data_IF_065671630068
#
_entry.id   IF_065671630068
#
_cell.length_a   1.000
_cell.length_b   1.000
_cell.length_c   1.000
_cell.angle_alpha   90.00
_cell.angle_beta   90.00
_cell.angle_gamma   90.00
#
_symmetry.space_group_name_H-M   'P 1'
#
loop_
_entity.id
_entity.type
_entity.pdbx_description
1 polymer ?
#
# COMPACT_ATOMS: atom_id res chain seq x y z
N UNK A 1 29.08 -10.43 5.41
CA UNK A 1 27.88 -10.61 5.61
C UNK A 1 27.82 -9.64 7.12
N UNK A 2 28.18 -8.38 7.19
CA UNK A 2 28.06 -7.67 8.23
C UNK A 2 26.72 -7.69 9.28
N UNK A 3 26.68 -8.06 10.34
CA UNK A 3 25.84 -7.66 11.22
C UNK A 3 24.91 -6.25 11.74
N UNK A 4 23.90 -6.25 12.14
CA UNK A 4 23.04 -5.10 11.73
C UNK A 4 23.11 -4.69 13.36
N UNK A 5 23.36 -3.39 13.84
CA UNK A 5 23.89 -2.83 14.75
C UNK A 5 22.82 -3.58 15.81
N UNK A 6 23.58 -3.72 17.18
CA UNK A 6 22.26 -4.01 18.34
C UNK A 6 20.74 -3.12 17.86
N UNK A 7 21.01 -1.91 18.06
CA UNK A 7 19.48 -1.02 18.50
C UNK A 7 18.50 -1.28 17.20
N UNK A 8 19.14 -1.51 16.20
CA UNK A 8 18.14 -1.94 15.17
C UNK A 8 16.98 -3.25 15.39
N UNK A 9 17.78 -3.94 16.37
CA UNK A 9 17.36 -5.84 16.55
C UNK A 9 16.33 -5.42 17.47
N UNK A 10 16.95 -4.53 18.30
CA UNK A 10 15.86 -4.04 19.45
C UNK A 10 14.49 -3.49 19.10
N UNK A 11 14.93 -2.26 18.46
CA UNK A 11 13.75 -1.57 17.86
C UNK A 11 12.78 -2.69 17.04
N UNK A 12 13.50 -3.65 16.49
CA UNK A 12 12.53 -4.63 15.26
C UNK A 12 11.47 -5.88 16.60
N UNK A 13 12.30 -6.23 17.34
CA UNK A 13 11.59 -6.56 18.18
C UNK A 13 10.27 -6.01 19.43
N UNK A 14 10.56 -4.69 19.67
CA UNK A 14 10.04 -4.04 20.53
C UNK A 14 8.51 -3.69 19.40
N UNK A 15 9.21 -3.23 18.26
CA UNK A 15 7.76 -3.36 17.02
C UNK A 15 6.99 -4.43 17.43
N UNK A 16 7.88 -5.73 16.79
CA UNK A 16 7.03 -6.88 16.64
C UNK A 16 6.04 -7.47 18.30
N UNK A 17 6.79 -6.70 19.17
CA UNK A 17 5.79 -7.28 20.28
C UNK A 17 4.81 -6.32 20.75
N UNK A 18 4.62 -4.68 20.11
CA UNK A 18 3.77 -4.06 20.61
C UNK A 18 2.85 -4.41 19.00
N UNK A 19 2.83 -5.08 18.25
CA UNK A 19 2.26 -5.32 17.24
C UNK A 19 1.69 -6.59 17.69
N UNK A 20 2.21 -7.67 18.36
CA UNK A 20 0.76 -8.94 19.44
C UNK A 20 1.36 -10.27 18.61
N UNK A 21 3.08 -9.85 17.52
CA UNK A 21 3.27 -10.59 17.13
C UNK A 21 4.06 -11.64 17.97
N UNK A 22 4.47 -11.26 19.39
CA UNK A 22 5.31 -11.62 19.73
C UNK A 22 5.09 -12.05 21.46
N UNK A 23 5.28 -13.17 21.98
CA UNK A 23 4.77 -12.55 23.58
C UNK A 23 5.77 -12.25 24.14
N UNK A 24 5.82 -12.17 25.51
CA UNK A 24 6.95 -11.94 26.31
C UNK A 24 8.25 -12.70 26.68
N UNK A 25 7.78 -13.87 26.11
CA UNK A 25 9.55 -14.71 25.74
C UNK A 25 9.78 -14.81 24.86
N UNK A 26 9.47 -13.69 24.01
CA UNK A 26 9.95 -13.65 21.92
C UNK A 26 9.60 -14.83 21.23
N UNK A 27 8.61 -15.74 21.71
CA UNK A 27 8.19 -16.52 20.89
C UNK A 27 7.03 -16.06 19.90
N UNK A 28 7.25 -16.50 18.59
CA UNK A 28 5.93 -16.25 17.35
C UNK A 28 4.59 -16.51 18.40
N UNK A 29 3.35 -15.45 18.22
CA UNK A 29 1.92 -16.15 18.71
C UNK A 29 1.20 -16.48 17.19
N UNK A 30 0.05 -16.59 17.74
CA UNK A 30 -0.58 -17.29 16.68
C UNK A 30 -0.94 -16.18 15.38
N UNK A 31 -1.16 -14.99 15.94
CA UNK A 31 -0.87 -13.80 15.23
C UNK A 31 0.17 -13.79 14.49
N UNK A 32 1.37 -13.52 14.54
CA UNK A 32 2.79 -13.31 14.76
C UNK A 32 2.65 -14.75 13.47
N UNK A 33 2.15 -15.58 13.68
CA UNK A 33 2.03 -16.56 12.36
C UNK A 33 1.91 -16.22 11.37
N UNK A 34 0.21 -15.65 11.00
CA UNK A 34 -0.53 -15.53 10.41
C UNK A 34 0.13 -14.04 9.84
N UNK A 35 0.66 -12.95 10.54
CA UNK A 35 0.80 -12.43 9.42
C UNK A 35 2.85 -12.69 8.85
N UNK A 36 3.41 -13.53 9.40
CA UNK A 36 4.42 -14.13 8.07
C UNK A 36 4.24 -15.13 7.15
N UNK A 37 3.00 -15.30 6.59
CA UNK A 37 2.44 -15.83 5.55
C UNK A 37 2.63 -14.74 4.49
N UNK A 38 2.09 -13.05 5.10
CA UNK A 38 1.85 -12.25 3.99
C UNK A 38 3.47 -11.39 3.50
N UNK A 39 3.66 -11.00 2.42
CA UNK A 39 4.92 -10.56 1.85
C UNK A 39 4.66 -8.71 1.81
N UNK A 40 4.34 -8.32 2.74
CA UNK A 40 3.86 -7.23 3.61
C UNK A 40 4.70 -6.82 5.31
N UNK A 41 5.15 -5.52 5.23
CA UNK A 41 5.29 -5.07 6.35
C UNK A 41 4.61 -5.47 7.97
N UNK A 42 5.27 -6.13 8.28
CA UNK A 42 4.17 -6.24 9.68
C UNK A 42 3.10 -5.38 9.94
N UNK A 43 2.94 -4.39 10.06
CA UNK A 43 2.36 -3.02 10.60
C UNK A 43 1.01 -3.23 8.88
N UNK A 44 1.39 -3.50 7.87
CA UNK A 44 0.29 -3.84 6.51
C UNK A 44 -0.17 -5.02 7.38
N UNK A 45 0.59 -5.78 7.38
CA UNK A 45 -0.13 -7.54 7.31
C UNK A 45 -1.21 -7.57 8.87
N UNK A 46 -0.64 -7.05 10.08
CA UNK A 46 -1.51 -6.56 10.98
C UNK A 46 -2.93 -5.88 10.61
N UNK A 47 -2.52 -4.73 9.96
CA UNK A 47 -3.99 -3.76 9.19
C UNK A 47 -4.58 -4.92 8.69
N UNK A 48 -4.50 -5.54 7.63
CA UNK A 48 -5.00 -6.49 6.84
C UNK A 48 -5.61 -7.80 8.16
N UNK A 49 -5.38 -8.27 8.44
CA UNK A 49 -5.69 -9.31 9.56
C UNK A 49 -7.05 -8.59 11.06
N UNK A 50 -6.55 -7.02 11.10
CA UNK A 50 -7.84 -6.63 12.11
C UNK A 50 -8.99 -6.27 11.04
N UNK A 51 -8.45 -6.09 9.92
CA UNK A 51 -9.87 -5.76 9.00
C UNK A 51 -10.80 -7.18 8.59
N UNK A 52 -10.72 -8.12 9.07
CA UNK A 52 -11.73 -9.38 9.05
C UNK A 52 -12.77 -9.25 10.09
N UNK A 53 -12.33 -8.07 11.05
CA UNK A 53 -13.14 -8.23 12.28
C UNK A 53 -13.87 -7.00 11.69
N UNK A 54 -13.55 -6.42 11.20
CA UNK A 54 -14.50 -5.25 11.06
C UNK A 54 -14.95 -4.94 9.76
N UNK A 55 -15.11 -6.27 8.90
CA UNK A 55 -15.44 -6.50 7.79
C UNK A 55 -15.36 -5.89 6.25
N UNK A 56 -14.03 -4.96 6.69
CA UNK A 56 -13.60 -4.42 5.67
C UNK A 56 -12.49 -4.45 4.95
N UNK A 57 -12.29 -6.14 4.69
CA UNK A 57 -10.90 -6.76 3.97
C UNK A 57 -10.68 -6.03 2.55
N UNK A 58 -11.84 -5.88 2.01
CA UNK A 58 -11.34 -5.27 0.69
C UNK A 58 -10.94 -3.72 0.31
N UNK A 59 -11.48 -3.49 1.40
CA UNK A 59 -10.68 -1.73 1.18
C UNK A 59 -9.70 -1.91 1.81
N UNK A 60 -8.99 -2.60 2.67
CA UNK A 60 -7.80 -2.87 3.74
C UNK A 60 -6.75 -3.48 2.93
N UNK A 61 -7.00 -4.32 1.52
CA UNK A 61 -5.99 -4.82 1.02
C UNK A 61 -6.11 -4.13 -0.16
N UNK A 62 -7.19 -2.88 -0.78
CA UNK A 62 -6.58 -2.50 -1.86
C UNK A 62 -5.73 -1.06 -0.99
N UNK A 63 -6.17 -0.34 0.08
CA UNK A 63 -5.23 0.26 0.61
C UNK A 63 -3.57 0.10 0.72
N UNK A 64 -3.79 -0.93 1.35
CA UNK A 64 -2.33 -2.15 1.61
C UNK A 64 -1.41 -2.00 -0.04
N UNK A 65 -2.04 -2.51 -1.05
CA UNK A 65 -1.66 -2.75 -2.20
C UNK A 65 -1.10 -1.07 -2.74
N UNK A 66 -1.94 -0.24 -3.11
CA UNK A 66 -1.65 1.20 -2.85
C UNK A 66 -0.67 1.95 -2.35
N UNK A 67 -0.35 1.54 -0.72
CA UNK A 67 0.70 1.55 -0.66
C UNK A 67 2.05 0.95 -1.01
N UNK A 68 1.92 0.57 -1.30
CA UNK A 68 3.20 -1.00 -1.56
C UNK A 68 3.83 -0.08 -2.92
N UNK A 69 3.06 0.83 -3.44
CA UNK A 69 3.56 0.69 -4.88
C UNK A 69 3.57 2.50 -4.99
N UNK A 70 3.92 3.19 -3.74
CA UNK A 70 4.78 4.43 -3.30
C UNK A 70 4.51 5.44 -4.30
N UNK A 71 5.02 6.76 -4.04
CA UNK A 71 4.66 7.87 -4.68
C UNK A 71 4.75 7.88 -6.03
N UNK A 72 4.51 7.14 -6.73
CA UNK A 72 4.22 6.94 -8.39
C UNK A 72 3.17 6.80 -8.53
N UNK A 73 1.95 7.17 -7.82
CA UNK A 73 0.55 6.90 -7.93
C UNK A 73 0.61 8.77 -8.10
N UNK A 74 1.28 9.72 -7.76
CA UNK A 74 0.88 10.95 -7.88
C UNK A 74 2.14 11.28 -8.47
N UNK A 75 2.07 11.49 -9.82
CA UNK A 75 2.86 12.13 -10.78
C UNK A 75 2.84 13.46 -10.33
N UNK A 76 4.31 14.37 -9.91
CA UNK A 76 4.07 15.75 -10.07
C UNK A 76 5.14 16.43 -10.89
N UNK A 77 4.96 16.48 -12.40
CA UNK A 77 5.98 17.13 -13.06
C UNK A 77 6.19 18.57 -13.16
N UNK A 78 7.45 19.00 -12.79
CA UNK A 78 7.78 20.44 -12.08
C UNK A 78 6.81 21.36 -13.33
N UNK A 79 6.67 21.20 -14.69
CA UNK A 79 5.88 22.18 -15.62
C UNK A 79 4.12 22.30 -15.40
N UNK A 80 4.07 21.86 -14.64
CA UNK A 80 2.79 21.77 -14.44
C UNK A 80 2.13 21.01 -12.82
N UNK A 81 2.58 21.63 -11.57
CA UNK A 81 2.28 21.16 -10.52
C UNK A 81 1.10 21.71 -10.25
N UNK A 82 0.84 23.02 -10.78
CA UNK A 82 -0.53 23.37 -10.74
C UNK A 82 -1.71 22.61 -10.93
N UNK A 83 -1.58 21.97 -12.57
CA UNK A 83 -2.48 21.13 -13.00
C UNK A 83 -2.64 19.60 -11.71
N UNK A 84 -1.70 19.00 -11.74
CA UNK A 84 -1.19 17.98 -10.55
C UNK A 84 -1.76 18.35 -9.32
N UNK A 85 -1.85 19.60 -8.85
CA UNK A 85 -2.39 19.70 -7.09
C UNK A 85 -3.48 20.13 -7.51
N UNK A 86 -4.46 20.38 -8.46
CA UNK A 86 -6.04 20.71 -8.94
C UNK A 86 -6.41 19.44 -9.03
N UNK A 87 -5.88 18.19 -9.66
CA UNK A 87 -6.03 16.75 -9.80
C UNK A 87 -6.16 16.03 -8.54
N UNK A 88 -5.02 16.32 -7.75
CA UNK A 88 -5.16 15.71 -6.33
C UNK A 88 -5.83 16.29 -5.28
N UNK A 89 -6.40 17.74 -5.70
CA UNK A 89 -7.44 18.38 -4.64
C UNK A 89 -9.06 17.26 -5.14
N UNK A 90 -9.25 16.28 -6.29
CA UNK A 90 -10.41 15.85 -6.41
C UNK A 90 -10.56 14.51 -6.51
N UNK A 91 -9.56 14.43 -5.26
CA UNK A 91 -9.50 12.83 -4.80
C UNK A 91 -9.47 13.06 -2.89
N UNK A 92 -9.27 13.86 -2.69
CA UNK A 92 -9.06 14.21 -1.39
C UNK A 92 -10.29 14.06 -0.84
N UNK A 93 -9.76 13.19 0.77
CA UNK A 93 -11.01 12.71 1.69
C UNK A 93 -11.11 13.33 2.79
N UNK A 94 -11.83 14.19 3.64
CA UNK A 94 -11.84 14.29 4.95
C UNK A 94 -10.99 13.75 5.93
N UNK A 95 -11.23 12.30 6.12
CA UNK A 95 -11.05 11.37 7.17
C UNK A 95 -9.60 11.04 6.71
N UNK A 96 -8.69 11.84 5.71
CA UNK A 96 -7.37 11.27 5.32
C UNK A 96 -6.68 10.70 4.41
N UNK A 97 -5.78 10.52 3.84
CA UNK A 97 -4.58 10.19 2.81
C UNK A 97 -4.94 8.70 2.53
N UNK A 98 -4.95 7.65 3.39
CA UNK A 98 -5.30 6.48 3.02
C UNK A 98 -6.96 6.16 2.52
N UNK A 99 -7.83 6.69 2.65
CA UNK A 99 -9.45 7.15 1.81
C UNK A 99 -9.45 7.94 0.87
N UNK A 100 -8.00 8.75 0.67
CA UNK A 100 -7.90 9.38 -1.23
C UNK A 100 -7.38 8.24 -1.82
N UNK A 101 -6.25 7.47 -1.33
CA UNK A 101 -5.78 6.38 -2.49
C UNK A 101 -7.34 5.27 -2.61
N UNK A 102 -8.18 5.00 -1.81
CA UNK A 102 -9.03 4.24 -1.62
C UNK A 102 -9.67 4.75 -3.04
N UNK A 103 -10.42 6.21 -2.88
CA UNK A 103 -11.11 6.75 -3.83
C UNK A 103 -10.26 6.77 -5.21
N UNK A 104 -8.96 6.86 -5.36
CA UNK A 104 -8.41 6.79 -6.67
C UNK A 104 -8.62 5.23 -7.05
N UNK A 105 -8.50 4.46 -6.40
CA UNK A 105 -8.78 2.93 -6.73
C UNK A 105 -10.27 2.69 -6.90
N UNK A 106 -11.11 3.24 -6.73
CA UNK A 106 -12.66 2.88 -6.92
C UNK A 106 -12.59 3.38 -8.53
N UNK A 107 -12.40 4.78 -8.70
CA UNK A 107 -12.55 5.89 -9.71
C UNK A 107 -11.96 5.13 -11.12
N UNK A 108 -10.33 4.03 -10.54
CA UNK A 108 -9.98 3.54 -11.69
C UNK A 108 -10.43 2.16 -12.01
N UNK A 109 -11.16 1.60 -11.18
CA UNK A 109 -11.71 0.22 -11.54
C UNK A 109 -13.20 0.66 -12.21
N UNK A 110 -13.96 2.07 -11.72
CA UNK A 110 -15.23 2.19 -12.13
C UNK A 110 -14.90 2.70 -13.60
N UNK A 111 -13.93 3.23 -14.20
CA UNK A 111 -13.34 3.56 -15.66
C UNK A 111 -13.24 2.13 -16.01
N UNK A 112 -13.25 0.88 -15.92
CA UNK A 112 -13.35 0.02 -17.04
C UNK A 112 -12.44 -0.33 -17.33
N UNK A 113 -11.30 -0.31 -16.94
CA UNK A 113 -9.84 -0.47 -16.88
C UNK A 113 -9.40 -2.29 -16.54
N UNK A 114 -10.49 -3.01 -17.18
CA UNK A 114 -10.36 -4.06 -16.32
C UNK A 114 -9.23 -5.36 -16.88
N UNK A 115 -8.56 -5.08 -17.72
CA UNK A 115 -7.25 -5.55 -18.56
C UNK A 115 -5.89 -5.48 -17.48
N UNK A 116 -6.02 -4.59 -16.95
CA UNK A 116 -5.04 -4.44 -15.97
C UNK A 116 -4.86 -4.99 -14.86
N UNK A 117 -6.16 -5.86 -14.19
CA UNK A 117 -5.77 -6.70 -12.88
C UNK A 117 -5.16 -7.93 -12.87
N UNK A 118 -4.55 -8.70 -14.24
CA UNK A 118 -3.37 -9.48 -14.38
C UNK A 118 -2.10 -9.10 -13.82
N UNK A 119 -1.54 -7.58 -14.68
CA UNK A 119 -0.84 -6.82 -14.47
C UNK A 119 -0.50 -6.17 -12.82
N UNK A 120 -1.26 -5.86 -12.24
CA UNK A 120 -1.44 -5.31 -10.86
C UNK A 120 -1.04 -6.92 -9.75
N UNK A 121 -1.93 -7.83 -9.82
CA UNK A 121 -1.58 -8.73 -9.05
C UNK A 121 -0.06 -9.80 -9.74
N UNK A 122 0.53 -9.23 -10.67
CA UNK A 122 2.20 -10.21 -10.95
C UNK A 122 2.81 -9.08 -10.68
N UNK A 123 2.76 -7.44 -10.93
CA UNK A 123 3.59 -6.72 -9.98
C UNK A 123 3.66 -6.62 -8.43
N UNK A 124 3.08 -7.30 -7.85
CA UNK A 124 3.08 -7.15 -6.36
C UNK A 124 4.50 -8.26 -5.64
N UNK A 125 4.19 -9.43 -6.91
CA UNK A 125 5.61 -10.38 -6.33
C UNK A 125 6.77 -10.21 -7.12
N UNK A 126 6.68 -9.36 -8.41
CA UNK A 126 7.60 -9.42 -9.40
C UNK A 126 7.73 -7.24 -9.28
N UNK A 127 8.95 -6.92 -8.99
CA UNK A 127 9.31 -5.38 -8.82
C UNK A 127 9.46 -5.19 -10.43
N UNK A 128 9.25 -4.44 -11.31
CA UNK A 128 9.20 -3.78 -12.20
C UNK A 128 8.67 -4.37 -13.51
N UNK A 129 7.83 -3.39 -13.90
CA UNK A 129 7.52 -3.25 -15.50
C UNK A 129 6.48 -2.20 -15.92
N UNK A 130 7.88 -1.07 -16.72
CA UNK A 130 7.59 -0.25 -17.35
C UNK A 130 6.43 -0.97 -18.64
N UNK A 131 5.45 0.11 -18.62
CA UNK A 131 4.44 -0.16 -19.75
C UNK A 131 4.57 1.19 -20.87
N UNK A 132 5.79 1.18 -21.54
CA UNK A 132 6.25 1.84 -22.14
C UNK A 132 5.84 3.48 -22.05
N UNK A 133 7.50 4.06 -21.84
CA UNK A 133 7.06 5.56 -21.87
C UNK A 133 6.48 6.76 -20.96
N UNK A 134 4.97 6.01 -20.66
CA UNK A 134 3.99 6.50 -20.01
C UNK A 134 3.50 5.62 -18.75
N UNK A 135 4.09 6.24 -17.71
CA UNK A 135 3.64 6.03 -16.46
C UNK A 135 1.91 6.63 -16.15
N UNK A 136 1.06 5.42 -16.26
CA UNK A 136 0.19 5.78 -16.06
C UNK A 136 -0.46 6.93 -14.90
N UNK A 137 -0.88 8.26 -15.68
CA UNK A 137 -1.71 9.32 -15.32
C UNK A 137 -2.72 8.91 -16.26
N UNK A 138 -4.01 8.09 -16.04
CA UNK A 138 -5.02 7.54 -17.05
C UNK A 138 -5.79 8.97 -16.96
N UNK A 139 -5.76 10.06 -16.09
CA UNK A 139 -6.66 10.98 -16.74
C UNK A 139 -5.79 12.73 -16.93
N UNK A 140 -5.37 12.20 -18.41
CA UNK A 140 -5.41 12.98 -19.44
C UNK A 140 -6.30 12.69 -20.80
N UNK A 141 -7.47 12.29 -20.73
CA UNK A 141 -8.40 12.01 -21.44
C UNK A 141 -9.64 13.03 -21.40
N UNK A 142 -10.04 14.18 -21.93
CA UNK A 142 -11.52 14.88 -22.01
C UNK A 142 -11.36 15.95 -21.08
N UNK A 143 -10.51 17.28 -21.19
CA UNK A 143 -10.33 18.65 -21.49
C UNK A 143 -9.75 19.16 -21.81
#
# INVERSE_FOLDING_TARGET
MDPPPHDALIMALEQLYALGALNHRGELTKMGRQMAEFPCDPMLSKMILASDKYKCSGDAITIASMLSVNNAIFYRPKDKVIHADTARKGFFHVAGDHLMLLNVYNKWSDAGQYYSLLVWFTRILFAFTFVGDKIVCALLFNL
#
